data_IF_863232339598
#
_entry.id   IF_863232339598
#
_cell.length_a   1.000
_cell.length_b   1.000
_cell.length_c   1.000
_cell.angle_alpha   90.00
_cell.angle_beta   90.00
_cell.angle_gamma   90.00
#
_symmetry.space_group_name_H-M   'P 1'
#
loop_
_entity.id
_entity.type
_entity.pdbx_description
1 polymer ?
#
# COMPACT_ATOMS: atom_id res chain seq x y z
N UNK A 1 0.37 -18.13 16.35
CA UNK A 1 -0.28 -16.95 15.83
C UNK A 1 0.59 -16.12 16.43
N UNK A 2 0.68 -14.98 15.11
CA UNK A 2 1.53 -13.84 14.77
C UNK A 2 1.08 -12.64 15.69
N UNK A 3 1.88 -11.27 16.00
CA UNK A 3 1.38 -10.31 16.94
C UNK A 3 1.54 -9.17 15.95
N UNK A 4 0.33 -8.66 15.63
CA UNK A 4 0.07 -7.74 14.78
C UNK A 4 -0.14 -6.07 15.01
N UNK A 5 1.21 -5.03 14.89
CA UNK A 5 0.45 -4.06 15.16
C UNK A 5 0.53 -3.11 14.01
N UNK A 6 -0.86 -2.07 14.15
CA UNK A 6 -1.68 -1.44 13.74
C UNK A 6 -0.17 0.33 13.44
N UNK A 7 0.41 0.41 12.71
CA UNK A 7 1.05 1.57 12.94
C UNK A 7 0.07 2.92 11.73
N UNK A 8 0.05 3.94 12.42
CA UNK A 8 -1.18 5.05 11.99
C UNK A 8 -0.29 6.32 12.61
N UNK A 9 -0.66 7.48 12.27
CA UNK A 9 -0.27 8.67 12.08
C UNK A 9 -0.55 10.08 10.77
N UNK A 10 -0.97 11.03 11.72
CA UNK A 10 -0.99 12.38 10.59
C UNK A 10 -0.04 12.29 9.04
N UNK A 11 0.02 13.34 8.61
CA UNK A 11 0.82 13.77 7.47
C UNK A 11 2.31 14.10 8.06
N UNK A 12 3.55 13.65 7.79
CA UNK A 12 4.61 14.34 8.53
C UNK A 12 5.09 14.15 9.78
N UNK A 13 4.00 13.14 10.60
CA UNK A 13 4.55 12.72 11.46
C UNK A 13 5.67 11.20 11.94
N UNK A 14 6.27 11.19 10.62
CA UNK A 14 7.15 10.58 10.99
C UNK A 14 6.97 8.69 10.62
N UNK A 15 5.86 8.39 10.18
CA UNK A 15 5.47 7.11 10.19
C UNK A 15 6.51 6.41 9.47
N UNK A 16 6.82 6.39 8.39
CA UNK A 16 7.64 5.90 7.36
C UNK A 16 8.61 5.66 8.27
N UNK A 17 9.43 6.35 8.82
CA UNK A 17 10.89 6.75 9.74
C UNK A 17 10.16 5.54 10.77
N UNK A 18 9.35 5.46 11.76
CA UNK A 18 8.90 4.50 12.23
C UNK A 18 9.10 3.32 11.78
N UNK A 19 8.17 2.89 10.23
CA UNK A 19 8.18 1.78 9.60
C UNK A 19 9.74 1.60 9.77
N UNK A 20 10.49 2.07 8.82
CA UNK A 20 11.86 1.79 8.61
C UNK A 20 12.68 0.87 9.45
N UNK A 21 12.92 1.89 10.79
CA UNK A 21 12.87 1.48 12.27
C UNK A 21 13.00 -0.46 12.60
N UNK A 22 11.76 -0.02 12.24
CA UNK A 22 10.92 -1.80 12.76
C UNK A 22 11.27 -2.75 12.08
N UNK A 23 11.94 -2.27 10.52
CA UNK A 23 12.43 -3.15 9.41
C UNK A 23 13.98 -3.24 10.06
N UNK A 24 14.61 -2.54 10.67
CA UNK A 24 15.88 -2.71 11.28
C UNK A 24 16.08 -3.44 11.86
N UNK A 25 15.24 -3.41 13.09
CA UNK A 25 15.14 -4.53 13.92
C UNK A 25 14.69 -5.95 13.81
N UNK A 26 14.26 -6.14 12.43
CA UNK A 26 14.08 -7.67 11.85
C UNK A 26 12.92 -7.67 11.74
N UNK A 27 11.59 -6.87 12.06
CA UNK A 27 10.62 -6.77 12.27
C UNK A 27 9.74 -6.82 10.87
N UNK A 28 9.01 -7.51 10.38
CA UNK A 28 8.21 -7.13 9.02
C UNK A 28 7.01 -6.06 9.00
N UNK A 29 7.65 -5.55 8.27
CA UNK A 29 6.83 -4.13 7.99
C UNK A 29 5.71 -4.62 6.49
N UNK A 30 4.47 -4.43 6.52
CA UNK A 30 3.66 -4.38 5.39
C UNK A 30 2.93 -2.88 5.29
N UNK A 31 3.39 -2.79 4.39
CA UNK A 31 2.87 -1.12 3.89
C UNK A 31 1.61 -1.07 3.08
N UNK A 32 0.72 -0.52 3.56
CA UNK A 32 -0.83 -0.65 2.71
C UNK A 32 -0.42 0.34 1.55
N UNK A 33 0.37 1.75 1.41
CA UNK A 33 0.26 2.13 0.56
C UNK A 33 1.21 1.53 -0.57
N UNK A 34 2.21 0.39 -0.48
CA UNK A 34 2.56 -0.20 -1.25
C UNK A 34 1.52 -1.00 -1.87
N UNK A 35 1.10 -1.95 -0.96
CA UNK A 35 0.54 -3.29 -1.93
C UNK A 35 -1.38 -2.38 -1.93
N UNK A 36 -1.38 -1.42 -1.95
CA UNK A 36 -2.74 -0.81 -2.42
C UNK A 36 -2.54 -0.46 -4.27
N UNK A 37 -0.85 -0.37 -4.74
CA UNK A 37 -0.90 0.74 -5.72
C UNK A 37 -0.07 -0.98 -6.66
N UNK A 38 0.64 -2.32 -5.81
CA UNK A 38 0.80 -3.52 -6.40
C UNK A 38 -0.54 -4.17 -6.92
N UNK A 39 -1.95 -3.79 -6.28
CA UNK A 39 -2.91 -4.60 -6.52
C UNK A 39 -3.69 -4.01 -7.90
N UNK A 40 -3.13 -2.97 -8.08
CA UNK A 40 -4.29 -2.26 -9.40
C UNK A 40 -2.65 -2.20 -10.69
N UNK A 41 -1.50 -2.99 -10.64
CA UNK A 41 -0.35 -2.86 -11.42
C UNK A 41 -1.25 -3.54 -12.70
N UNK A 42 -0.67 -3.28 -14.04
CA UNK A 42 -0.97 -3.92 -15.28
C UNK A 42 -1.13 -5.30 -15.11
N UNK A 43 -2.05 -5.81 -16.05
CA UNK A 43 -2.86 -7.18 -15.70
C UNK A 43 -3.09 -7.62 -14.32
N UNK A 44 -3.40 -6.72 -13.38
CA UNK A 44 -4.09 -6.88 -12.22
C UNK A 44 -6.03 -7.41 -12.46
N UNK A 45 -6.70 -8.11 -11.80
CA UNK A 45 -8.10 -8.08 -12.26
C UNK A 45 -8.76 -7.26 -11.55
N UNK A 46 -7.91 -6.22 -10.30
CA UNK A 46 -8.46 -5.01 -9.75
C UNK A 46 -8.51 -3.90 -10.57
N UNK A 47 -7.15 -3.82 -11.34
CA UNK A 47 -7.50 -2.50 -12.41
C UNK A 47 -8.14 -2.73 -13.50
N UNK A 48 -8.51 -3.78 -14.02
CA UNK A 48 -9.78 -3.96 -14.76
C UNK A 48 -11.01 -3.67 -14.47
N UNK A 49 -11.17 -4.10 -13.08
CA UNK A 49 -12.36 -3.45 -12.35
C UNK A 49 -12.75 -2.18 -11.85
N UNK A 50 -11.64 -1.36 -11.93
CA UNK A 50 -11.66 0.01 -11.61
C UNK A 50 -11.93 0.70 -13.16
N UNK A 51 -11.29 -0.06 -14.06
CA UNK A 51 -11.86 0.60 -15.58
C UNK A 51 -13.12 0.07 -15.94
N UNK A 52 -13.34 -0.71 -15.56
CA UNK A 52 -15.34 -1.39 -16.16
C UNK A 52 -16.26 -0.80 -14.98
N UNK A 53 -15.46 -0.31 -14.21
CA UNK A 53 -16.38 0.91 -13.26
C UNK A 53 -16.30 2.64 -14.01
N UNK A 54 -15.04 2.78 -13.96
CA UNK A 54 -15.13 4.32 -14.14
C UNK A 54 -14.86 4.61 -15.77
N UNK A 55 -14.41 3.66 -16.41
CA UNK A 55 -13.81 4.14 -18.06
C UNK A 55 -12.40 4.56 -18.20
N UNK A 56 -12.30 4.50 -19.58
CA UNK A 56 -10.34 4.50 -20.17
C UNK A 56 -9.81 5.67 -19.47
N UNK A 57 -10.95 7.21 -18.63
CA UNK A 57 -10.13 7.98 -18.10
C UNK A 57 -9.27 8.20 -16.69
N UNK A 58 -9.51 6.81 -16.13
CA UNK A 58 -8.72 6.55 -15.30
C UNK A 58 -7.59 5.87 -15.16
N UNK A 59 -7.46 5.76 -16.19
CA UNK A 59 -5.80 5.07 -16.83
C UNK A 59 -5.17 6.01 -17.63
N UNK A 60 -3.66 6.10 -17.31
CA UNK A 60 -2.92 6.99 -18.02
C UNK A 60 -2.31 5.93 -19.27
N UNK A 61 -2.18 6.89 -19.97
CA UNK A 61 -1.84 6.56 -21.38
C UNK A 61 -0.48 5.59 -21.33
#
# INVERSE_FOLDING_TARGET
MSFILGLTGGIGSGKSAASQWFETQGITVVDADVVAREVVEIGQPVLKKIHDSFGDWVLSP
#
